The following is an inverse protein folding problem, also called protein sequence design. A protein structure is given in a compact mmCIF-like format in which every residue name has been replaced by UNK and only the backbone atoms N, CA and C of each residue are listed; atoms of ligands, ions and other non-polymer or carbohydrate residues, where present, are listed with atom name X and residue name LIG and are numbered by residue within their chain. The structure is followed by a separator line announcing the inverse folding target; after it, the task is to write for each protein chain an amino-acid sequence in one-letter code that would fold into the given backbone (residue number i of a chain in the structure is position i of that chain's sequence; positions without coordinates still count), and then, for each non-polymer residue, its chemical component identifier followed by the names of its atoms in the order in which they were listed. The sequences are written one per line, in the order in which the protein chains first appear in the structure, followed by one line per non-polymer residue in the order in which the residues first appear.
data_IF_415463709092
#
_entry.id   IF_415463709092
#
_cell.length_a   1.000
_cell.length_b   1.000
_cell.length_c   1.000
_cell.angle_alpha   90.00
_cell.angle_beta   90.00
_cell.angle_gamma   90.00
#
_symmetry.space_group_name_H-M   'P 1'
#
loop_
_entity.id
_entity.type
_entity.pdbx_description
1 polymer ?
#
# COMPACT_ATOMS: atom_id res chain seq x y z
N UNK A 1 60.84 -12.64 14.69
CA UNK A 1 59.34 -11.37 14.31
C UNK A 1 59.07 -12.21 12.96
N UNK A 2 57.37 -12.42 13.47
CA UNK A 2 56.61 -13.00 12.54
C UNK A 2 55.96 -11.93 11.99
N UNK A 3 55.48 -12.04 10.36
CA UNK A 3 54.59 -11.50 9.09
C UNK A 3 53.75 -12.46 8.91
N UNK A 4 52.55 -13.19 9.43
CA UNK A 4 51.69 -13.96 8.28
C UNK A 4 51.01 -13.19 7.30
N UNK A 5 51.09 -13.44 5.77
CA UNK A 5 50.09 -13.05 5.06
C UNK A 5 48.92 -13.86 5.46
N UNK A 6 47.97 -12.85 6.00
CA UNK A 6 46.59 -13.65 5.76
C UNK A 6 45.45 -13.24 4.59
N UNK A 7 45.13 -13.77 3.20
CA UNK A 7 44.11 -13.35 2.14
C UNK A 7 43.06 -13.63 3.23
N UNK A 8 41.63 -12.78 3.30
CA UNK A 8 40.93 -12.73 4.03
C UNK A 8 40.01 -11.83 2.65
N UNK A 9 39.17 -12.88 1.86
CA UNK A 9 37.84 -12.06 1.32
C UNK A 9 36.94 -12.14 1.80
N UNK A 10 36.40 -10.42 2.76
CA UNK A 10 35.51 -10.11 2.42
C UNK A 10 34.62 -9.36 2.08
N UNK A 11 33.59 -9.84 1.31
CA UNK A 11 32.79 -8.54 0.98
C UNK A 11 31.75 -7.19 1.98
N UNK A 12 32.82 -5.89 1.89
CA UNK A 12 31.61 -5.28 3.00
C UNK A 12 31.34 -3.92 1.81
N UNK A 13 29.80 -4.26 1.86
CA UNK A 13 29.05 -3.01 1.68
C UNK A 13 29.01 -1.81 1.35
N UNK A 14 27.97 -1.56 0.43
CA UNK A 14 27.25 -0.43 0.02
C UNK A 14 27.09 0.67 1.09
N UNK A 15 27.60 1.70 0.96
CA UNK A 15 26.99 2.19 2.21
C UNK A 15 25.56 3.11 2.15
N UNK A 16 24.43 2.74 3.54
CA UNK A 16 23.33 3.34 3.47
C UNK A 16 23.82 4.92 3.99
N UNK A 17 23.66 5.71 3.99
CA UNK A 17 23.30 7.34 4.09
C UNK A 17 22.61 8.24 2.96
N UNK A 18 21.42 8.14 2.93
CA UNK A 18 20.75 9.51 2.70
C UNK A 18 19.51 9.36 3.90
N UNK A 19 20.45 9.70 4.75
CA UNK A 19 19.71 9.73 6.06
C UNK A 19 18.45 10.81 5.86
N UNK A 20 17.17 9.79 6.46
CA UNK A 20 15.76 10.18 6.65
C UNK A 20 15.77 11.01 7.54
N UNK A 21 16.56 12.63 7.51
CA UNK A 21 15.60 13.37 8.76
C UNK A 21 15.03 14.02 8.00
N UNK A 22 13.51 13.41 9.00
CA UNK A 22 12.76 13.88 9.46
C UNK A 22 11.60 12.89 10.32
N UNK A 23 11.30 13.41 11.88
CA UNK A 23 10.72 12.27 12.87
C UNK A 23 9.59 11.40 12.32
N UNK A 24 9.20 10.48 12.71
CA UNK A 24 8.24 9.43 12.06
C UNK A 24 7.01 10.25 12.30
N UNK A 25 6.32 10.54 11.36
CA UNK A 25 4.51 10.79 11.07
C UNK A 25 4.43 9.70 11.06
N UNK A 26 3.66 8.99 12.14
CA UNK A 26 3.31 7.71 12.34
C UNK A 26 3.00 7.04 11.09
N UNK A 27 3.22 6.39 10.01
CA UNK A 27 3.00 5.63 8.50
C UNK A 27 2.11 4.46 9.20
N UNK A 28 0.69 4.67 9.76
CA UNK A 28 -0.27 4.08 9.84
C UNK A 28 -0.42 2.84 8.80
N UNK A 29 -0.08 3.80 7.70
CA UNK A 29 -0.47 2.90 6.86
C UNK A 29 0.44 1.55 7.19
N UNK A 30 1.70 1.46 7.08
CA UNK A 30 2.86 0.89 7.10
C UNK A 30 2.88 0.11 8.83
N UNK A 31 2.27 0.58 9.63
CA UNK A 31 1.61 -0.29 10.84
C UNK A 31 0.40 -1.19 10.30
N UNK A 32 -0.70 -0.73 9.44
CA UNK A 32 -1.67 -1.57 9.46
C UNK A 32 -0.99 -2.78 8.96
N UNK A 33 0.07 -2.61 7.72
CA UNK A 33 0.43 -3.72 6.86
C UNK A 33 1.43 -4.78 8.46
N UNK A 34 2.22 -4.26 8.74
CA UNK A 34 3.06 -4.62 10.05
C UNK A 34 2.22 -5.56 11.10
N UNK A 35 0.88 -4.64 11.15
CA UNK A 35 0.39 -5.51 11.77
C UNK A 35 -0.24 -6.86 11.20
N UNK A 36 -0.99 -6.83 10.36
CA UNK A 36 -1.35 -8.07 9.11
C UNK A 36 -0.31 -8.89 8.82
N UNK A 37 1.02 -8.17 8.83
CA UNK A 37 2.28 -9.20 8.88
C UNK A 37 2.36 -10.20 9.78
N UNK A 38 2.45 -9.06 11.15
CA UNK A 38 2.78 -9.57 12.54
C UNK A 38 1.44 -11.11 12.95
N UNK A 39 0.57 -10.83 12.24
CA UNK A 39 -0.72 -11.73 12.74
C UNK A 39 -0.20 -13.45 12.64
N UNK A 40 0.68 -13.91 12.09
CA UNK A 40 1.60 -14.83 12.24
C UNK A 40 1.97 -15.37 13.46
N UNK A 41 2.38 -14.42 14.33
CA UNK A 41 2.61 -14.39 15.52
C UNK A 41 1.42 -14.45 16.90
N UNK A 42 0.54 -14.09 16.43
CA UNK A 42 -0.88 -13.93 17.09
C UNK A 42 -1.08 -15.47 17.65
N UNK A 43 -1.03 -15.61 18.68
CA UNK A 43 -1.08 -17.22 19.22
C UNK A 43 -2.96 -16.79 18.84
N UNK A 44 -3.88 -17.66 18.80
CA UNK A 44 -5.21 -17.84 18.61
C UNK A 44 -5.78 -17.92 19.88
N UNK A 45 -5.65 -17.19 20.57
CA UNK A 45 -6.12 -16.70 21.99
C UNK A 45 -6.89 -15.23 21.99
N UNK A 46 -8.34 -15.40 22.85
CA UNK A 46 -8.52 -14.14 22.58
C UNK A 46 -8.30 -13.17 23.15
N UNK A 47 -7.48 -13.07 24.09
CA UNK A 47 -6.70 -12.13 24.90
C UNK A 47 -6.15 -11.55 23.11
N UNK A 48 -5.10 -12.32 22.64
CA UNK A 48 -4.15 -11.90 21.39
C UNK A 48 -5.25 -11.46 20.33
N UNK A 49 -6.02 -12.00 19.60
CA UNK A 49 -7.56 -11.56 18.92
C UNK A 49 -7.77 -10.39 19.52
N UNK A 50 -8.25 -9.68 20.68
CA UNK A 50 -8.85 -8.50 20.80
C UNK A 50 -7.88 -7.74 21.22
N UNK A 51 -6.65 -7.96 21.66
CA UNK A 51 -5.15 -7.14 21.21
C UNK A 51 -4.78 -6.75 19.77
N UNK A 52 -5.09 -7.33 18.82
CA UNK A 52 -5.39 -6.94 17.07
C UNK A 52 -6.15 -5.99 17.23
N UNK A 53 -7.69 -6.76 17.28
CA UNK A 53 -8.22 -5.86 16.90
C UNK A 53 -8.47 -4.03 17.67
N UNK A 54 -8.15 -4.23 18.78
CA UNK A 54 -7.86 -3.10 19.50
C UNK A 54 -6.93 -2.02 18.60
N UNK A 55 -5.66 -2.67 18.33
CA UNK A 55 -4.92 -1.60 17.57
C UNK A 55 -5.81 -1.26 16.03
N UNK A 56 -6.45 -2.60 15.47
CA UNK A 56 -7.31 -1.91 13.97
C UNK A 56 -7.74 -0.62 14.82
N UNK A 57 -8.76 -0.94 15.33
CA UNK A 57 -9.77 0.36 15.52
C UNK A 57 -9.01 1.43 15.86
N UNK A 58 -7.82 1.50 16.64
CA UNK A 58 -6.87 2.74 17.02
C UNK A 58 -5.90 3.55 15.68
N UNK A 59 -6.32 2.58 14.18
CA UNK A 59 -5.91 3.61 13.21
C UNK A 59 -7.14 4.37 12.87
N UNK A 60 -6.25 5.52 12.30
CA UNK A 60 -7.09 6.89 12.11
C UNK A 60 -7.42 6.69 10.19
N UNK A 61 -8.13 6.84 10.13
CA UNK A 61 -9.23 6.46 8.75
C UNK A 61 -8.37 7.09 7.51
N UNK A 62 -8.62 8.56 7.88
CA UNK A 62 -7.83 9.82 7.04
C UNK A 62 -6.38 9.69 7.16
N UNK A 63 -5.62 9.45 7.90
CA UNK A 63 -4.21 9.33 8.09
C UNK A 63 -3.87 8.03 7.44
N UNK A 64 -4.55 6.66 7.75
CA UNK A 64 -4.35 5.60 6.76
C UNK A 64 -4.46 5.96 5.11
N UNK A 65 -5.70 6.83 4.87
CA UNK A 65 -5.74 7.03 3.15
C UNK A 65 -4.13 7.77 2.78
N UNK A 66 -4.32 8.89 3.64
CA UNK A 66 -2.89 9.74 3.52
C UNK A 66 -2.02 9.25 3.23
N UNK A 67 -1.68 8.06 4.12
CA UNK A 67 0.04 7.35 3.70
C UNK A 67 -0.31 6.55 2.83
N UNK A 68 -1.09 5.40 2.48
CA UNK A 68 -1.49 4.95 1.36
C UNK A 68 -0.98 5.74 0.13
N UNK A 69 -1.69 7.00 -0.18
CA UNK A 69 -1.12 7.59 -1.31
C UNK A 69 0.29 8.01 -1.31
N UNK A 70 0.52 8.17 0.22
CA UNK A 70 2.16 8.97 0.13
C UNK A 70 3.07 7.40 -0.66
N UNK A 71 2.82 6.32 0.24
CA UNK A 71 3.15 5.41 -0.09
C UNK A 71 3.20 4.70 -1.89
N UNK A 72 2.07 4.67 -2.27
CA UNK A 72 1.73 4.54 -3.65
C UNK A 72 2.69 5.88 -4.84
N UNK A 73 2.77 6.93 -4.31
CA UNK A 73 3.29 7.88 -4.67
C UNK A 73 5.34 7.47 -5.15
N UNK A 74 5.49 7.03 -3.63
CA UNK A 74 7.32 6.58 -3.88
C UNK A 74 7.35 5.11 -4.04
N UNK A 75 6.47 4.46 -4.24
CA UNK A 75 6.81 3.58 -4.92
C UNK A 75 6.52 3.61 -6.84
N UNK A 76 5.78 4.71 -7.49
CA UNK A 76 5.68 5.08 -8.46
C UNK A 76 6.94 5.75 -9.16
N UNK A 77 7.46 6.43 -7.99
CA UNK A 77 8.79 7.23 -8.21
C UNK A 77 9.79 5.93 -8.25
N UNK A 78 9.61 5.28 -7.95
CA UNK A 78 10.91 4.28 -8.28
C UNK A 78 10.91 3.52 -9.58
N UNK A 79 9.55 3.96 -10.24
CA UNK A 79 9.78 3.34 -11.46
C UNK A 79 10.70 3.67 -12.84
N UNK A 80 11.36 3.10 -13.28
CA UNK A 80 12.60 3.42 -13.67
C UNK A 80 12.45 4.53 -15.31
N UNK A 81 11.44 3.93 -16.00
CA UNK A 81 11.20 4.81 -17.33
C UNK A 81 10.37 5.61 -16.95
N UNK A 82 9.92 6.33 -15.73
CA UNK A 82 9.53 7.70 -15.21
C UNK A 82 10.62 8.16 -14.64
N UNK A 83 10.81 7.53 -13.64
CA UNK A 83 12.46 8.03 -13.33
C UNK A 83 13.26 9.22 -14.40
N UNK A 84 13.44 8.04 -15.09
CA UNK A 84 14.43 8.67 -15.85
C UNK A 84 13.75 9.77 -17.04
N UNK A 85 12.37 9.95 -16.91
CA UNK A 85 11.82 10.82 -18.11
C UNK A 85 11.79 12.21 -17.00
N UNK A 86 11.92 12.14 -15.86
CA UNK A 86 11.47 13.11 -14.78
C UNK A 86 13.13 14.03 -14.51
N UNK A 87 13.68 13.29 -14.50
CA UNK A 87 15.21 13.41 -13.86
C UNK A 87 15.81 14.33 -14.85
N UNK A 88 15.52 14.05 -16.23
CA UNK A 88 15.92 14.20 -17.97
C UNK A 88 15.57 15.87 -18.03
N UNK A 89 14.36 16.21 -17.51
CA UNK A 89 13.57 17.35 -17.52
C UNK A 89 14.10 18.56 -17.15
N UNK A 90 14.94 18.01 -16.51
CA UNK A 90 15.89 19.32 -15.59
C UNK A 90 15.32 20.51 -15.35
N UNK A 91 13.96 20.08 -14.53
CA UNK A 91 13.05 21.36 -14.37
C UNK A 91 12.89 22.53 -14.76
N UNK A 92 12.23 22.71 -16.16
CA UNK A 92 11.36 23.96 -16.76
C UNK A 92 10.41 24.50 -15.84
N UNK A 93 10.40 25.71 -15.07
CA UNK A 93 9.10 26.12 -15.05
C UNK A 93 7.76 25.72 -15.41
N UNK A 94 8.07 25.84 -16.75
CA UNK A 94 7.03 25.21 -17.72
C UNK A 94 6.36 23.69 -17.35
N UNK A 95 7.37 22.91 -16.75
CA UNK A 95 6.44 21.29 -16.23
C UNK A 95 5.59 21.84 -15.22
N UNK A 96 6.41 22.25 -14.13
CA UNK A 96 5.61 22.63 -12.83
C UNK A 96 4.23 23.51 -13.02
N UNK A 97 4.49 24.81 -13.80
CA UNK A 97 3.03 25.64 -14.11
C UNK A 97 2.60 24.73 -14.79
N UNK A 98 2.38 23.86 -15.95
CA UNK A 98 1.88 23.01 -16.31
C UNK A 98 0.59 22.00 -15.71
N UNK A 99 1.58 21.29 -14.59
CA UNK A 99 1.05 19.96 -13.89
C UNK A 99 0.04 20.87 -12.62
N UNK A 100 0.42 22.45 -12.26
CA UNK A 100 -0.43 23.23 -11.79
C UNK A 100 -2.01 23.75 -12.10
N UNK A 101 -1.61 23.54 -13.69
CA UNK A 101 -2.88 24.33 -14.59
C UNK A 101 -3.89 23.23 -15.21
N UNK A 102 -3.00 22.22 -15.69
CA UNK A 102 -4.01 20.81 -15.59
C UNK A 102 -3.24 19.60 -15.15
N UNK A 103 -3.89 19.22 -13.79
CA UNK A 103 -3.25 18.35 -13.12
C UNK A 103 -3.44 16.85 -13.92
N UNK A 104 -4.53 16.72 -14.53
CA UNK A 104 -4.66 15.32 -15.01
C UNK A 104 -3.65 15.51 -16.58
N UNK A 105 -3.13 16.22 -16.86
CA UNK A 105 -2.28 16.05 -17.89
C UNK A 105 -1.26 15.05 -17.48
N UNK A 106 -1.04 14.68 -16.08
CA UNK A 106 0.32 13.95 -15.34
C UNK A 106 0.33 12.59 -15.77
N UNK A 107 -0.36 12.49 -16.36
CA UNK A 107 -0.80 10.79 -17.24
C UNK A 107 0.00 10.98 -18.22
N UNK A 108 0.14 12.03 -19.47
CA UNK A 108 0.84 12.06 -20.72
C UNK A 108 2.15 11.98 -19.93
N UNK A 109 2.82 12.31 -18.76
CA UNK A 109 4.39 12.14 -18.61
C UNK A 109 4.79 10.25 -18.76
N UNK A 110 5.77 10.27 -19.95
CA UNK A 110 6.43 8.86 -20.11
C UNK A 110 6.81 8.33 -19.46
N UNK A 111 6.31 6.77 -18.78
CA UNK A 111 6.62 6.42 -17.71
C UNK A 111 5.30 6.13 -16.75
N UNK A 112 4.31 7.49 -16.97
CA UNK A 112 3.50 6.92 -16.08
C UNK A 112 1.95 6.01 -15.84
N UNK A 113 2.11 5.26 -16.97
CA UNK A 113 1.62 4.08 -16.95
C UNK A 113 2.20 3.00 -16.28
N UNK A 114 3.47 2.74 -16.60
CA UNK A 114 4.32 1.70 -16.07
C UNK A 114 4.34 2.27 -14.40
N UNK A 115 4.62 3.17 -14.13
CA UNK A 115 4.54 3.85 -13.03
C UNK A 115 3.19 3.03 -11.67
N UNK A 116 1.99 3.35 -12.50
CA UNK A 116 0.96 2.87 -11.93
C UNK A 116 0.27 1.15 -11.94
N UNK A 117 0.94 0.75 -13.13
CA UNK A 117 0.87 -0.47 -13.16
C UNK A 117 1.97 -0.93 -12.01
N UNK A 118 3.26 -0.73 -11.66
CA UNK A 118 4.13 -0.87 -10.70
C UNK A 118 3.39 -0.98 -9.45
N UNK A 119 2.42 0.29 -9.13
CA UNK A 119 1.29 0.05 -7.76
C UNK A 119 0.55 -0.58 -8.07
N UNK A 120 -0.15 -0.85 -8.79
CA UNK A 120 -1.25 -2.32 -8.79
C UNK A 120 -0.94 -3.70 -8.83
N UNK A 121 0.63 -3.73 -9.23
CA UNK A 121 1.26 -4.57 -9.00
C UNK A 121 1.52 -5.68 -7.58
N UNK A 122 2.30 -3.93 -7.07
CA UNK A 122 2.64 -4.11 -5.57
C UNK A 122 0.96 -4.24 -5.00
N UNK A 123 0.00 -3.72 -4.82
CA UNK A 123 -1.42 -3.64 -3.95
C UNK A 123 -2.23 -5.05 -4.28
N UNK A 124 -1.83 -5.35 -5.50
CA UNK A 124 -2.46 -6.99 -5.54
C UNK A 124 -1.76 -7.83 -5.23
N UNK A 125 -0.58 -8.20 -4.90
CA UNK A 125 0.19 -8.97 -3.87
C UNK A 125 0.00 -8.92 -2.46
N UNK A 126 0.32 -7.43 -2.16
CA UNK A 126 -0.85 -7.42 -0.55
C UNK A 126 -2.45 -7.58 -0.26
N UNK A 127 -2.79 -7.83 -1.15
CA UNK A 127 -4.39 -8.26 -1.43
C UNK A 127 -4.68 -9.26 -0.85
N UNK A 128 -3.73 -10.20 -1.81
CA UNK A 128 -3.23 -11.57 -2.37
C UNK A 128 -3.11 -12.20 -0.46
N UNK A 129 -1.76 -11.54 -0.07
CA UNK A 129 -1.41 -11.64 1.03
C UNK A 129 -2.15 -11.73 2.62
N UNK A 130 -2.95 -10.70 2.22
CA UNK A 130 -3.94 -10.92 3.28
C UNK A 130 -5.10 -11.38 3.45
N UNK A 131 -6.03 -11.67 1.80
CA UNK A 131 -7.23 -12.50 1.61
C UNK A 131 -6.12 -14.33 1.86
N UNK A 132 -5.76 -14.21 2.17
CA UNK A 132 -4.59 -15.80 2.69
C UNK A 132 -4.56 -15.65 3.75
N UNK A 133 -4.73 -14.65 4.88
CA UNK A 133 -4.70 -15.14 5.67
C UNK A 133 -5.74 -14.58 7.02
N UNK A 134 -6.84 -14.05 6.14
CA UNK A 134 -8.15 -14.07 6.80
C UNK A 134 -8.85 -15.72 6.25
N UNK A 135 -8.25 -16.44 5.01
CA UNK A 135 -8.67 -17.97 4.87
C UNK A 135 -7.89 -19.09 5.82
N UNK A 136 -6.29 -18.32 6.67
CA UNK A 136 -6.10 -19.09 7.60
C UNK A 136 -6.23 -18.88 8.68
N UNK A 137 -7.10 -17.54 9.18
CA UNK A 137 -7.78 -17.28 10.49
C UNK A 137 -9.24 -18.54 10.33
N UNK A 138 -9.65 -18.51 9.38
CA UNK A 138 -11.01 -19.03 9.35
C UNK A 138 -10.63 -20.95 9.49
N UNK A 139 -9.77 -21.21 8.57
CA UNK A 139 -9.11 -22.87 8.74
C UNK A 139 -8.61 -23.26 10.38
N UNK A 140 -8.07 -22.03 10.70
CA UNK A 140 -7.44 -22.72 12.15
C UNK A 140 -8.47 -22.39 13.37
N UNK A 141 -9.82 -22.20 13.03
CA UNK A 141 -11.35 -21.83 13.87
C UNK A 141 -11.61 -23.43 13.12
N UNK A 142 -11.49 -24.07 12.23
CA UNK A 142 -12.35 -25.69 12.12
C UNK A 142 -11.32 -26.92 12.53
N UNK A 143 -10.51 -26.17 13.24
CA UNK A 143 -9.22 -27.26 13.94
C UNK A 143 -8.55 -27.63 13.30
N UNK A 144 -7.89 -27.12 11.89
CA UNK A 144 -6.78 -27.39 10.95
C UNK A 144 -5.38 -26.66 11.10
N UNK A 145 -5.08 -27.25 12.13
CA UNK A 145 -3.87 -26.53 12.84
C UNK A 145 -1.83 -26.88 12.24
N UNK A 146 -2.22 -26.27 11.14
CA UNK A 146 -1.94 -25.98 9.52
C UNK A 146 -0.78 -24.42 10.08
N UNK A 147 0.84 -24.49 9.94
CA UNK A 147 1.18 -23.07 10.04
C UNK A 147 0.97 -21.95 8.59
N UNK A 148 0.67 -20.80 8.90
CA UNK A 148 0.95 -19.62 7.90
C UNK A 148 1.11 -19.76 6.75
N UNK A 149 2.75 -20.02 7.11
CA UNK A 149 3.77 -20.25 5.45
C UNK A 149 3.53 -21.35 4.75
N UNK A 150 3.19 -22.46 5.39
CA UNK A 150 2.40 -24.10 4.88
C UNK A 150 1.38 -23.93 4.16
N UNK A 151 0.28 -22.91 5.15
CA UNK A 151 -0.85 -22.63 4.33
C UNK A 151 -0.63 -21.85 3.16
N UNK A 152 0.07 -20.95 3.25
CA UNK A 152 0.02 -19.65 1.89
C UNK A 152 1.08 -19.81 1.21
N UNK A 153 1.30 -21.22 0.64
CA UNK A 153 1.92 -22.45 0.02
C UNK A 153 1.28 -22.79 -0.72
N UNK A 154 0.02 -22.79 0.05
CA UNK A 154 -1.43 -24.42 -0.71
C UNK A 154 -2.66 -23.50 -1.03
N UNK A 155 -2.58 -22.37 -0.91
CA UNK A 155 -3.94 -21.67 -0.86
C UNK A 155 -4.35 -21.46 -2.38
N UNK A 156 -5.20 -22.44 -2.87
CA UNK A 156 -5.53 -21.92 -4.27
C UNK A 156 -5.77 -20.25 -4.80
N UNK A 157 -4.64 -20.19 -5.40
CA UNK A 157 -4.41 -18.99 -5.65
C UNK A 157 -5.65 -18.53 -6.22
N UNK A 158 -6.36 -17.03 -5.99
CA UNK A 158 -7.35 -17.12 -5.92
C UNK A 158 -7.84 -17.27 -7.57
N UNK A 159 -9.08 -18.36 -7.73
CA UNK A 159 -9.71 -18.55 -9.01
C UNK A 159 -9.40 -17.65 -10.12
N UNK A 160 -8.49 -17.49 -10.71
CA UNK A 160 -8.28 -16.41 -12.03
C UNK A 160 -9.55 -15.63 -12.40
N UNK A 161 -10.24 -14.27 -10.91
CA UNK A 161 -11.20 -13.76 -11.07
C UNK A 161 -10.96 -12.60 -11.66
N UNK A 162 -11.28 -12.82 -12.86
CA UNK A 162 -11.29 -11.60 -13.60
C UNK A 162 -10.01 -10.34 -13.84
N UNK A 163 -9.15 -10.31 -12.50
CA UNK A 163 -8.08 -9.76 -12.30
C UNK A 163 -6.69 -9.62 -13.18
N UNK A 164 -6.19 -11.14 -13.34
CA UNK A 164 -5.66 -12.00 -14.20
C UNK A 164 -5.12 -11.76 -15.60
N UNK A 165 -6.61 -11.52 -16.28
CA UNK A 165 -6.95 -10.64 -17.26
C UNK A 165 -6.80 -9.35 -18.01
N UNK A 166 -6.39 -8.73 -16.56
CA UNK A 166 -6.47 -6.85 -16.62
C UNK A 166 -4.74 -6.78 -16.23
N UNK A 167 -4.36 -7.29 -15.55
CA UNK A 167 -2.72 -7.39 -14.82
C UNK A 167 -1.96 -7.70 -15.65
N UNK A 168 -2.27 -9.15 -16.63
CA UNK A 168 -1.62 -10.05 -17.25
C UNK A 168 -1.36 -10.13 -18.80
N UNK A 169 -2.67 -9.94 -19.45
CA UNK A 169 -2.53 -9.16 -20.54
C UNK A 169 -2.14 -7.90 -20.99
N UNK A 170 -0.66 -7.56 -20.76
CA UNK A 170 0.31 -6.54 -21.11
C UNK A 170 -0.13 -5.36 -21.88
N UNK A 171 -1.38 -6.02 -22.69
CA UNK A 171 -1.75 -5.00 -24.31
C UNK A 171 -3.55 -4.76 -23.50
N UNK A 172 -3.43 -4.72 -22.30
CA UNK A 172 -4.93 -4.06 -22.10
C UNK A 172 -5.13 -2.94 -21.19
N UNK A 173 -5.47 -1.87 -21.98
CA UNK A 173 -4.89 -0.41 -20.84
C UNK A 173 -5.76 -0.46 -19.55
N UNK A 174 -5.17 -0.34 -18.71
CA UNK A 174 -5.25 -0.60 -17.21
C UNK A 174 -6.43 0.87 -17.29
N UNK A 175 -7.17 0.71 -16.68
CA UNK A 175 -8.77 1.32 -16.71
C UNK A 175 -8.86 2.10 -15.56
N UNK A 176 -8.04 3.36 -15.38
CA UNK A 176 -7.86 4.10 -14.43
C UNK A 176 -9.50 5.31 -14.55
N UNK A 177 -10.30 6.11 -13.07
CA UNK A 177 -10.93 7.10 -13.22
C UNK A 177 -10.16 7.92 -13.90
N UNK A 178 -10.88 8.99 -14.73
CA UNK A 178 -9.65 10.02 -15.25
C UNK A 178 -10.10 11.04 -14.10
N UNK A 179 -9.71 12.53 -13.90
CA UNK A 179 -10.07 13.00 -12.94
C UNK A 179 -10.69 14.51 -13.97
N UNK A 180 -10.90 15.19 -13.60
CA UNK A 180 -11.06 16.66 -14.34
C UNK A 180 -9.17 17.74 -14.01
N UNK A 181 -9.23 18.49 -14.86
CA UNK A 181 -8.11 19.64 -14.11
C UNK A 181 -7.99 20.01 -12.91
N UNK A 182 -9.60 20.17 -12.42
CA UNK A 182 -9.64 20.85 -10.94
C UNK A 182 -9.64 19.54 -9.71
N UNK A 183 -10.25 18.28 -10.41
CA UNK A 183 -10.57 17.26 -9.48
C UNK A 183 -9.84 16.05 -9.84
N UNK A 184 -8.43 16.11 -9.57
CA UNK A 184 -7.84 14.84 -9.86
C UNK A 184 -8.13 13.64 -9.55
N UNK A 185 -7.88 12.13 -10.27
CA UNK A 185 -8.58 11.31 -9.81
C UNK A 185 -6.92 10.24 -8.74
N UNK A 186 -7.45 9.86 -7.56
CA UNK A 186 -6.56 9.06 -7.29
C UNK A 186 -5.12 8.75 -7.80
N UNK A 187 -5.19 8.18 -8.99
CA UNK A 187 -4.39 7.48 -9.61
C UNK A 187 -3.51 8.83 -10.63
N UNK A 188 -4.13 9.68 -10.84
CA UNK A 188 -3.50 11.41 -11.33
C UNK A 188 -2.76 11.68 -9.95
N UNK A 189 -3.21 11.72 -8.71
CA UNK A 189 -3.08 12.28 -7.12
C UNK A 189 -1.89 11.71 -6.80
N UNK A 190 -1.53 10.65 -7.55
CA UNK A 190 -0.50 9.49 -6.75
C UNK A 190 0.94 9.93 -8.19
N UNK A 191 0.52 9.81 -9.40
CA UNK A 191 1.62 10.39 -10.07
C UNK A 191 2.03 11.92 -10.02
N UNK A 192 1.24 12.25 -9.86
CA UNK A 192 1.53 14.09 -9.33
C UNK A 192 2.33 14.02 -7.60
N UNK A 193 2.21 13.12 -6.99
CA UNK A 193 3.21 13.06 -5.49
C UNK A 193 4.17 12.16 -6.38
N UNK A 194 4.38 11.50 -7.13
CA UNK A 194 5.62 10.47 -7.64
C UNK A 194 6.47 11.60 -8.17
N UNK A 195 5.86 12.30 -9.03
CA UNK A 195 6.78 14.04 -9.57
C UNK A 195 7.27 14.22 -8.02
N UNK A 196 6.53 15.63 -7.49
CA UNK A 196 7.10 15.62 -6.55
C UNK A 196 8.31 15.02 -5.92
N UNK A 197 7.91 13.87 -5.22
CA UNK A 197 9.02 13.19 -4.69
C UNK A 197 10.41 12.76 -5.45
N UNK A 198 10.46 13.53 -6.67
CA UNK A 198 12.27 13.73 -7.48
C UNK A 198 12.19 14.66 -7.64
N UNK A 199 11.31 15.77 -7.19
CA UNK A 199 11.79 17.53 -7.59
C UNK A 199 12.51 17.90 -6.46
N UNK A 200 12.27 17.17 -5.24
CA UNK A 200 12.47 17.64 -3.95
C UNK A 200 11.60 18.04 -3.30
N UNK A 201 11.33 18.57 -1.61
CA UNK A 201 10.71 18.87 -1.24
C UNK A 201 9.98 20.84 -1.45
N UNK A 202 11.16 21.19 -2.13
CA UNK A 202 11.21 22.47 -2.50
C UNK A 202 10.29 23.24 -3.74
N UNK A 203 10.03 22.34 -4.26
CA UNK A 203 9.56 22.21 -6.11
C UNK A 203 7.79 22.49 -5.69
N UNK A 204 7.44 21.93 -4.24
CA UNK A 204 6.33 21.70 -3.54
C UNK A 204 5.95 22.00 -2.42
N UNK A 205 4.81 22.96 -1.90
CA UNK A 205 4.76 23.66 -0.68
C UNK A 205 4.26 22.05 0.39
N UNK A 206 4.30 22.40 1.57
CA UNK A 206 3.62 21.29 2.49
C UNK A 206 2.59 20.96 2.48
N UNK A 207 1.56 22.53 2.65
CA UNK A 207 -0.09 22.32 1.81
C UNK A 207 -0.65 22.17 0.39
N UNK A 208 0.48 21.55 -0.50
CA UNK A 208 0.42 21.01 -1.76
C UNK A 208 0.52 19.60 -1.71
N UNK A 209 1.44 18.95 -1.08
CA UNK A 209 1.36 17.66 -0.46
C UNK A 209 0.22 17.19 0.23
N UNK A 210 -0.45 18.06 1.23
CA UNK A 210 -1.37 17.95 2.28
C UNK A 210 -2.81 17.22 1.34
N UNK A 211 -2.89 18.33 0.35
CA UNK A 211 -3.93 18.35 -0.48
C UNK A 211 -4.16 17.18 -1.39
N UNK A 212 -2.71 16.67 -2.06
CA UNK A 212 -2.67 15.82 -2.90
C UNK A 212 -2.35 14.37 -2.37
N UNK A 213 -2.72 14.17 -1.08
CA UNK A 213 -2.12 12.90 -0.90
C UNK A 213 -3.72 12.74 0.30
N UNK A 214 -4.86 13.43 -0.26
CA UNK A 214 -5.89 13.56 0.50
C UNK A 214 -6.80 12.54 -0.55
N UNK A 215 -7.67 11.28 -0.41
CA UNK A 215 -8.13 10.38 -0.71
C UNK A 215 -9.57 10.29 0.13
N UNK A 216 -10.15 11.22 -0.04
CA UNK A 216 -11.67 10.32 0.58
C UNK A 216 -12.46 9.39 0.18
N UNK A 217 -12.66 9.48 -1.06
CA UNK A 217 -12.92 7.88 -0.92
C UNK A 217 -12.62 6.74 -0.42
N UNK A 218 -11.02 6.54 -0.25
CA UNK A 218 -10.15 5.91 0.37
C UNK A 218 -10.50 5.59 1.82
N UNK A 219 -10.55 7.41 2.50
CA UNK A 219 -11.12 7.39 3.76
C UNK A 219 -12.42 6.71 4.02
N UNK A 220 -13.45 7.19 3.31
CA UNK A 220 -14.76 6.51 4.04
C UNK A 220 -15.04 5.13 3.79
N UNK A 221 -13.98 4.05 2.84
CA UNK A 221 -13.83 2.53 2.95
C UNK A 221 -13.03 2.01 4.18
N UNK A 222 -12.19 3.11 4.14
CA UNK A 222 -11.64 2.77 5.94
C UNK A 222 -12.65 2.87 6.75
N UNK A 223 -13.01 4.35 6.70
CA UNK A 223 -14.39 4.21 8.15
C UNK A 223 -14.97 3.15 8.13
N UNK A 224 -15.78 2.59 7.13
CA UNK A 224 -16.58 1.91 7.08
C UNK A 224 -16.35 0.64 7.39
N UNK A 225 -15.10 -0.15 7.03
CA UNK A 225 -14.44 -1.05 7.40
C UNK A 225 -13.93 -1.25 8.55
N UNK A 226 -13.58 0.30 9.51
CA UNK A 226 -13.76 0.06 10.52
C UNK A 226 -14.20 -0.27 11.61
N UNK A 227 -15.73 0.63 11.17
CA UNK A 227 -17.46 0.57 11.63
C UNK A 227 -17.86 -1.15 11.60
N UNK A 228 -17.40 -1.17 10.45
CA UNK A 228 -18.36 -2.48 10.72
C UNK A 228 -17.78 -3.98 11.31
N UNK A 229 -16.24 -3.53 11.46
CA UNK A 229 -15.13 -4.38 12.35
C UNK A 229 -15.89 -3.92 14.07
N UNK A 230 -16.26 -3.17 14.36
CA UNK A 230 -16.24 -2.44 15.68
C UNK A 230 -18.09 -2.83 15.89
N UNK A 231 -18.97 -3.03 15.07
CA UNK A 231 -20.30 -3.41 15.31
C UNK A 231 -20.09 -4.89 15.36
N UNK A 232 -19.58 -5.83 14.29
CA UNK A 232 -19.16 -7.34 14.28
C UNK A 232 -19.26 -7.77 15.77
N UNK A 233 -17.70 -6.91 16.53
CA UNK A 233 -17.11 -7.32 17.17
C UNK A 233 -18.51 -6.95 18.83
N UNK A 234 -19.05 -5.93 18.71
CA UNK A 234 -19.95 -5.87 19.76
C UNK A 234 -21.23 -6.93 19.70
N UNK A 235 -21.08 -7.88 18.80
CA UNK A 235 -22.53 -8.59 18.45
C UNK A 235 -21.64 -9.89 18.57
N UNK A 236 -20.42 -9.74 19.03
CA UNK A 236 -19.53 -11.70 19.20
C UNK A 236 -19.57 -11.90 20.59
N UNK A 237 -20.27 -13.27 20.54
CA UNK A 237 -19.89 -13.89 21.93
C UNK A 237 -19.37 -14.71 22.07
N UNK A 238 -18.49 -15.29 21.33
CA UNK A 238 -17.19 -16.27 21.48
C UNK A 238 -16.14 -15.74 20.70
N UNK A 239 -14.66 -16.73 20.90
CA UNK A 239 -13.50 -16.48 20.07
C UNK A 239 -13.67 -16.35 18.91
N UNK A 240 -14.67 -17.60 17.97
CA UNK A 240 -14.84 -17.67 16.59
C UNK A 240 -15.09 -16.81 15.83
N UNK A 241 -16.58 -16.47 16.85
CA UNK A 241 -16.80 -14.90 16.06
C UNK A 241 -16.15 -13.42 15.98
N UNK A 242 -15.48 -13.75 17.17
CA UNK A 242 -14.50 -12.59 17.17
C UNK A 242 -13.01 -12.70 15.92
N UNK A 243 -12.41 -13.80 15.68
CA UNK A 243 -11.50 -14.36 14.67
C UNK A 243 -12.64 -13.93 13.47
N UNK A 244 -14.10 -14.38 13.31
CA UNK A 244 -14.62 -13.62 11.89
C UNK A 244 -14.56 -12.38 11.18
N UNK A 245 -14.97 -11.96 12.76
CA UNK A 245 -15.14 -10.38 12.58
C UNK A 245 -13.85 -9.63 12.10
N UNK A 246 -12.31 -10.01 13.22
CA UNK A 246 -11.36 -10.00 12.63
C UNK A 246 -10.94 -10.08 10.86
N UNK A 247 -11.04 -11.45 10.52
CA UNK A 247 -10.57 -12.07 9.08
C UNK A 247 -11.53 -11.07 8.26
N UNK A 248 -12.97 -11.20 8.30
CA UNK A 248 -13.66 -10.07 7.47
C UNK A 248 -14.01 -9.23 7.38
N UNK A 249 -13.64 -7.95 8.35
CA UNK A 249 -14.00 -6.70 8.14
C UNK A 249 -12.94 -5.56 8.77
N UNK A 250 -12.07 -6.57 9.38
CA UNK A 250 -10.70 -5.75 9.48
C UNK A 250 -9.92 -6.48 8.36
N UNK A 251 -9.27 -7.29 8.68
CA UNK A 251 -8.08 -7.98 7.77
C UNK A 251 -8.71 -7.84 6.10
N UNK A 252 -9.41 -8.19 5.17
CA UNK A 252 -9.96 -8.22 4.26
C UNK A 252 -10.76 -7.07 3.81
N UNK A 253 -11.68 -6.29 4.46
CA UNK A 253 -12.28 -5.00 4.22
C UNK A 253 -10.86 -3.74 3.83
N UNK A 254 -10.11 -3.60 4.64
CA UNK A 254 -9.37 -2.65 5.13
C UNK A 254 -8.55 -2.56 3.65
N UNK A 255 -7.95 -3.64 3.67
CA UNK A 255 -7.16 -4.58 2.41
C UNK A 255 -7.65 -4.21 0.98
N UNK A 256 -8.84 -4.07 1.18
CA UNK A 256 -10.04 -3.70 0.00
C UNK A 256 -9.75 -2.40 -0.62
N UNK A 257 -10.01 -1.57 0.58
CA UNK A 257 -9.98 0.04 0.50
C UNK A 257 -8.74 0.13 -0.41
N UNK A 258 -7.38 -0.46 -0.29
CA UNK A 258 -6.50 0.11 -1.19
C UNK A 258 -6.21 -0.18 -2.71
N UNK A 259 -6.62 -1.59 -3.00
CA UNK A 259 -6.99 -2.26 -4.13
C UNK A 259 -8.09 -0.93 -5.20
N UNK A 260 -8.06 -0.07 -4.66
CA UNK A 260 -9.59 0.73 -5.63
C UNK A 260 -8.53 1.41 -6.81
N UNK A 261 -7.15 1.50 -7.27
CA UNK A 261 -6.52 1.89 -8.24
C UNK A 261 -6.75 0.92 -10.11
N UNK A 262 -8.16 0.89 -10.00
CA UNK A 262 -8.38 0.51 -10.98
C UNK A 262 -9.97 -0.25 -11.78
N UNK A 263 -11.03 0.26 -10.49
CA UNK A 263 -12.30 -0.25 -10.85
C UNK A 263 -13.08 0.66 -11.55
N UNK A 264 -13.60 -0.06 -13.02
CA UNK A 264 -15.13 0.67 -13.65
C UNK A 264 -15.98 0.74 -12.49
#
# INVERSE_FOLDING_TARGET
MLIRIILVFFTISLPTLLQAQNQPQSNQYERLRTLIAQTNDIGLTSSAVRGFNKKLLSLAPDILAQDFMIRSAKIAAQEPSFHAYIQNYNFSSYLVWSLERDQSSVMRLPGAQDALLKIVKQNLIETNYSDALAQYLDEYLRGHKISFPTFAQNIPRPRKRLLTKQAADTNKELFFRKGSPNKPSAAERIILLATMYHLGEEAFSEGTRHRWSQAQDIQLCNQLALDNLSQCLAASYDLGEEVFCTSTHGIRELNRCFRWLGRK
#
